data_IF_653780301118
#
_entry.id   IF_653780301118
#
_cell.length_a   1.000
_cell.length_b   1.000
_cell.length_c   1.000
_cell.angle_alpha   90.00
_cell.angle_beta   90.00
_cell.angle_gamma   90.00
#
_symmetry.space_group_name_H-M   'P 1'
#
loop_
_entity.id
_entity.type
_entity.pdbx_description
1 polymer ?
#
# COMPACT_ATOMS: atom_id res chain seq x y z
N UNK A 1 17.53 4.41 5.49
CA UNK A 1 16.49 3.69 6.11
C UNK A 1 16.66 2.23 6.89
N UNK A 2 16.75 1.51 7.77
CA UNK A 2 16.79 0.56 8.38
C UNK A 2 15.20 -0.28 8.17
N UNK A 3 15.82 -1.61 7.45
CA UNK A 3 14.57 -2.94 7.77
C UNK A 3 14.85 -3.83 8.47
N UNK A 4 14.12 -3.63 9.67
CA UNK A 4 14.52 -4.88 10.66
C UNK A 4 13.42 -5.97 10.49
N UNK A 5 12.88 -6.83 9.87
CA UNK A 5 12.55 -8.25 9.54
C UNK A 5 12.03 -9.06 10.61
N UNK A 6 13.10 -9.66 11.79
CA UNK A 6 13.07 -10.59 12.70
C UNK A 6 12.82 -10.10 13.82
N UNK A 7 12.65 -8.28 14.28
CA UNK A 7 11.90 -8.35 15.68
C UNK A 7 12.69 -8.54 17.08
N UNK A 8 13.51 -9.30 16.77
CA UNK A 8 14.11 -10.05 17.88
C UNK A 8 15.13 -9.56 18.83
N UNK A 9 15.60 -8.32 18.70
CA UNK A 9 16.24 -7.07 19.08
C UNK A 9 15.78 -6.11 19.45
N UNK A 10 15.44 -6.13 20.86
CA UNK A 10 15.18 -4.84 21.37
C UNK A 10 15.86 -3.43 21.13
N UNK A 11 15.35 -2.53 20.26
CA UNK A 11 15.79 -1.68 19.87
C UNK A 11 15.57 -0.06 20.08
N UNK A 12 16.07 0.35 21.09
CA UNK A 12 15.14 1.55 21.45
C UNK A 12 15.15 3.10 19.98
N UNK A 13 14.16 3.36 20.04
CA UNK A 13 13.78 4.49 19.00
C UNK A 13 13.36 5.63 19.71
N UNK A 14 13.63 6.83 19.23
CA UNK A 14 13.26 8.17 19.58
C UNK A 14 12.09 8.86 18.94
N UNK A 15 11.39 8.27 17.90
CA UNK A 15 10.37 7.84 17.15
C UNK A 15 9.63 6.94 16.47
N UNK A 16 8.15 6.88 16.10
CA UNK A 16 8.34 5.87 15.33
C UNK A 16 6.80 6.24 14.70
N UNK A 17 6.97 5.72 13.32
CA UNK A 17 6.26 6.36 12.77
C UNK A 17 5.57 5.23 11.51
N UNK A 18 4.07 5.52 11.83
CA UNK A 18 3.13 4.29 11.20
C UNK A 18 2.53 4.77 10.09
N UNK A 19 2.91 3.82 9.21
CA UNK A 19 2.26 4.20 7.63
C UNK A 19 3.69 5.19 6.73
N UNK A 20 4.25 4.64 5.54
CA UNK A 20 5.36 5.13 4.91
C UNK A 20 4.26 6.13 3.40
N UNK A 21 3.15 6.27 3.96
CA UNK A 21 2.64 6.94 2.62
C UNK A 21 3.16 8.68 2.69
N UNK A 22 2.29 9.23 2.02
CA UNK A 22 3.01 10.78 1.46
C UNK A 22 2.92 11.77 3.16
N UNK A 23 2.20 11.56 3.79
CA UNK A 23 2.35 11.90 5.46
C UNK A 23 3.61 11.63 6.40
N UNK A 24 3.20 10.07 6.52
CA UNK A 24 4.49 9.18 7.21
C UNK A 24 5.80 9.62 6.70
N UNK A 25 6.08 9.41 5.07
CA UNK A 25 7.27 9.27 4.48
C UNK A 25 8.03 10.90 4.88
N UNK A 26 6.78 11.92 4.76
CA UNK A 26 7.39 13.11 5.25
C UNK A 26 7.74 13.85 6.48
N UNK A 27 7.40 12.74 7.46
CA UNK A 27 7.53 13.15 8.89
C UNK A 27 8.82 12.41 8.80
N UNK A 28 8.68 10.76 8.82
CA UNK A 28 9.98 9.83 9.03
C UNK A 28 11.37 10.85 8.38
N UNK A 29 11.47 11.57 7.27
CA UNK A 29 12.24 12.31 6.77
C UNK A 29 12.61 13.81 7.64
N UNK A 30 11.49 14.04 8.13
CA UNK A 30 12.06 15.21 8.76
C UNK A 30 12.75 14.96 10.57
N UNK A 31 12.27 13.94 10.73
CA UNK A 31 12.48 13.07 12.16
C UNK A 31 14.16 12.50 11.94
N UNK A 32 14.54 11.78 10.93
CA UNK A 32 15.83 11.72 10.77
C UNK A 32 16.86 12.98 9.87
N UNK A 33 16.26 13.68 9.71
CA UNK A 33 16.96 15.03 9.55
C UNK A 33 17.36 15.83 10.77
N UNK A 34 16.24 15.75 11.78
CA UNK A 34 16.60 16.35 13.05
C UNK A 34 17.13 15.33 13.75
N UNK A 35 18.14 14.34 13.84
CA UNK A 35 18.57 13.29 14.26
C UNK A 35 18.55 12.10 15.22
N UNK A 36 17.14 12.16 14.90
CA UNK A 36 16.14 11.23 15.84
C UNK A 36 16.18 9.83 14.98
N UNK A 37 16.50 8.65 15.72
CA UNK A 37 16.39 7.17 15.88
C UNK A 37 14.96 7.41 15.56
N UNK A 38 14.62 7.11 14.14
CA UNK A 38 12.90 6.70 13.61
C UNK A 38 12.87 5.31 13.12
N UNK A 39 11.74 5.07 13.87
CA UNK A 39 11.03 3.81 13.29
C UNK A 39 10.05 3.61 12.50
N UNK A 40 9.64 3.56 11.57
CA UNK A 40 9.06 3.31 10.47
C UNK A 40 8.15 1.83 10.09
N UNK A 41 7.06 1.56 10.20
CA UNK A 41 5.88 0.66 10.13
C UNK A 41 5.32 0.41 9.25
N UNK A 42 5.57 -0.25 8.20
CA UNK A 42 4.45 -0.33 6.81
C UNK A 42 3.92 -1.72 6.90
N UNK A 43 2.90 -1.85 6.69
CA UNK A 43 1.78 -2.95 6.33
C UNK A 43 1.83 -3.31 5.26
N UNK A 44 2.27 -2.73 3.84
CA UNK A 44 2.42 -3.39 2.53
C UNK A 44 4.13 -3.67 2.51
N UNK A 45 4.12 -4.37 1.19
CA UNK A 45 5.90 -4.82 0.58
C UNK A 45 6.30 -3.66 0.21
N UNK A 46 7.72 -4.17 -0.04
CA UNK A 46 8.29 -3.07 -0.74
C UNK A 46 8.10 -2.77 -2.37
N UNK A 47 8.36 -1.81 -2.76
CA UNK A 47 8.06 -1.54 -4.05
C UNK A 47 9.17 -0.88 -4.85
N UNK A 48 9.40 -1.85 -6.10
CA UNK A 48 10.39 -1.93 -6.73
C UNK A 48 9.86 -0.95 -7.88
N UNK A 49 10.31 0.44 -8.03
CA UNK A 49 10.43 1.32 -8.86
C UNK A 49 10.12 0.61 -10.61
N UNK A 50 11.11 -0.50 -10.84
CA UNK A 50 10.94 -1.20 -12.45
C UNK A 50 10.05 -2.06 -12.45
N UNK A 51 9.52 -2.76 -11.08
CA UNK A 51 8.77 -3.89 -11.17
C UNK A 51 7.32 -3.82 -10.92
N UNK A 52 7.02 -2.98 -9.86
CA UNK A 52 6.03 -2.43 -9.56
C UNK A 52 5.10 -1.40 -10.23
N UNK A 53 5.36 -1.03 -11.32
CA UNK A 53 4.81 0.09 -11.78
C UNK A 53 4.62 -0.40 -13.56
N UNK A 54 3.87 -1.55 -13.19
CA UNK A 54 4.10 -2.43 -15.09
C UNK A 54 2.86 -1.26 -16.12
N UNK A 55 1.96 -0.75 -15.31
CA UNK A 55 0.92 0.08 -16.27
C UNK A 55 0.81 1.54 -16.03
N UNK A 56 2.24 2.06 -15.85
CA UNK A 56 2.78 3.42 -15.88
C UNK A 56 2.30 3.98 -17.00
N UNK A 57 2.96 3.81 -17.93
CA UNK A 57 3.21 4.19 -19.41
C UNK A 57 2.12 3.71 -20.73
N UNK A 58 1.22 2.70 -19.91
CA UNK A 58 -0.09 2.62 -20.55
C UNK A 58 -1.20 3.21 -21.04
N UNK A 59 -1.54 3.75 -22.18
CA UNK A 59 -2.48 4.72 -22.12
C UNK A 59 -4.02 3.91 -21.74
N UNK A 60 -5.39 4.58 -21.24
CA UNK A 60 -6.34 3.55 -21.25
C UNK A 60 -6.85 2.62 -22.17
N UNK A 61 -6.72 2.57 -23.39
CA UNK A 61 -7.50 1.77 -24.81
C UNK A 61 -6.21 0.52 -24.49
N UNK A 62 -4.90 0.86 -24.30
CA UNK A 62 -4.86 -0.37 -23.79
C UNK A 62 -4.38 -1.50 -22.63
N UNK A 63 -5.20 -0.74 -21.43
CA UNK A 63 -5.40 -1.51 -20.60
C UNK A 63 -6.80 -2.57 -20.54
N UNK A 64 -7.09 -3.76 -19.76
CA UNK A 64 -7.95 -4.66 -19.60
C UNK A 64 -9.34 -4.14 -19.76
N UNK A 65 -10.45 -4.30 -20.68
CA UNK A 65 -11.40 -3.65 -20.95
C UNK A 65 -11.45 -1.99 -20.90
N UNK A 66 -10.53 -1.21 -21.53
CA UNK A 66 -10.77 -0.04 -21.33
C UNK A 66 -10.63 0.82 -20.24
N UNK A 67 -9.56 0.35 -19.05
CA UNK A 67 -9.16 0.33 -18.07
C UNK A 67 -10.38 0.28 -16.86
N UNK A 68 -11.40 -1.21 -17.06
CA UNK A 68 -12.23 -1.16 -16.64
C UNK A 68 -12.36 -2.84 -16.04
N UNK A 69 -12.88 -2.71 -14.61
CA UNK A 69 -12.95 -4.10 -14.25
C UNK A 69 -14.24 -4.91 -14.88
N UNK A 70 -14.27 -6.16 -14.64
CA UNK A 70 -15.43 -7.21 -15.64
C UNK A 70 -16.08 -7.19 -14.04
N UNK A 71 -17.48 -7.35 -13.98
CA UNK A 71 -18.88 -7.43 -12.56
C UNK A 71 -18.09 -8.57 -11.97
N UNK A 72 -17.35 -9.34 -12.40
CA UNK A 72 -16.85 -10.19 -11.49
C UNK A 72 -15.87 -10.06 -10.60
N UNK A 73 -14.47 -9.36 -11.00
CA UNK A 73 -13.67 -8.63 -10.19
C UNK A 73 -14.11 -7.70 -9.59
N UNK A 74 -15.27 -7.14 -9.35
CA UNK A 74 -15.98 -6.06 -9.05
C UNK A 74 -16.07 -6.49 -7.34
N UNK A 75 -16.80 -7.72 -7.64
CA UNK A 75 -16.65 -8.45 -6.10
C UNK A 75 -15.86 -8.81 -5.33
N UNK A 76 -14.48 -8.67 -5.95
CA UNK A 76 -13.52 -9.15 -5.09
C UNK A 76 -13.37 -7.17 -3.94
N UNK A 77 -13.56 -6.39 -4.63
CA UNK A 77 -13.41 -5.13 -3.94
C UNK A 77 -14.39 -4.13 -3.55
N UNK A 78 -16.23 -5.14 -3.35
CA UNK A 78 -16.91 -4.46 -2.71
C UNK A 78 -17.13 -3.38 -1.71
N UNK A 79 -15.91 -4.28 -0.43
CA UNK A 79 -15.89 -3.36 0.65
C UNK A 79 -14.76 -1.71 0.59
N UNK A 80 -13.82 -2.06 -0.27
CA UNK A 80 -12.80 -1.00 -0.60
C UNK A 80 -13.61 0.16 -1.68
N UNK A 81 -14.50 -0.46 -2.35
CA UNK A 81 -15.60 0.46 -3.14
C UNK A 81 -16.27 1.47 -2.54
N UNK A 82 -16.79 0.68 -0.99
CA UNK A 82 -17.63 1.66 -0.33
C UNK A 82 -16.89 2.37 0.36
N UNK A 83 -15.51 2.30 0.90
CA UNK A 83 -14.64 2.82 1.19
C UNK A 83 -14.04 4.76 0.41
N UNK A 84 -14.68 4.22 -1.02
CA UNK A 84 -14.59 5.68 -1.74
C UNK A 84 -13.32 5.39 -2.67
N UNK A 85 -12.85 3.93 -3.05
CA UNK A 85 -11.87 3.79 -3.39
C UNK A 85 -12.64 3.37 -4.92
N UNK A 86 -11.88 3.96 -6.28
CA UNK A 86 -12.52 3.20 -7.20
C UNK A 86 -11.29 2.28 -7.65
N UNK A 87 -10.93 0.99 -8.02
CA UNK A 87 -10.18 0.24 -8.33
C UNK A 87 -10.66 -0.31 -9.69
N UNK A 88 -9.67 -0.11 -10.79
CA UNK A 88 -9.53 -0.13 -12.06
C UNK A 88 -8.01 -0.91 -12.54
N UNK A 89 -8.08 -1.53 -13.46
CA UNK A 89 -6.84 -2.36 -14.11
C UNK A 89 -5.63 -1.44 -14.10
N UNK A 90 -5.83 -0.14 -13.71
CA UNK A 90 -4.13 0.31 -14.01
C UNK A 90 -3.51 0.05 -12.47
N UNK A 91 -4.68 0.42 -11.85
CA UNK A 91 -3.68 0.34 -10.56
C UNK A 91 -4.66 -0.92 -9.35
N UNK A 92 -5.19 -2.39 -10.02
CA UNK A 92 -5.52 -3.15 -9.16
C UNK A 92 -4.30 -3.75 -8.83
N UNK A 93 -3.15 -3.86 -9.22
CA UNK A 93 -1.92 -4.72 -8.51
C UNK A 93 -1.64 -3.86 -7.19
N UNK A 94 -1.86 -3.13 -6.93
CA UNK A 94 -1.70 -2.53 -5.65
C UNK A 94 -2.58 -2.76 -4.74
N UNK A 95 -3.55 -3.47 -4.96
CA UNK A 95 -5.15 -3.01 -3.68
C UNK A 95 -5.47 -4.62 -3.71
N UNK A 96 -5.43 -5.34 -2.41
CA UNK A 96 -5.03 -6.67 -2.07
C UNK A 96 -6.89 -6.91 -2.23
N UNK A 97 -7.44 -7.60 -2.82
CA UNK A 97 -8.90 -8.58 -2.72
C UNK A 97 -9.21 -7.94 -1.14
N UNK A 98 -10.69 -7.87 -1.01
CA UNK A 98 -11.24 -7.57 0.30
C UNK A 98 -11.06 -8.72 1.48
N UNK A 99 -11.20 -10.06 0.29
CA UNK A 99 -10.81 -11.04 1.66
C UNK A 99 -8.78 -11.62 2.03
N UNK A 100 -8.28 -10.83 1.36
CA UNK A 100 -7.16 -10.78 1.50
C UNK A 100 -6.13 -9.79 2.42
N UNK A 101 -7.55 -8.58 2.58
CA UNK A 101 -7.62 -7.24 3.08
C UNK A 101 -6.88 -7.48 4.12
N UNK A 102 -5.95 -6.70 5.24
CA UNK A 102 -5.63 -6.66 6.77
C UNK A 102 -7.13 -6.74 7.46
N UNK A 103 -7.95 -5.50 7.14
CA UNK A 103 -8.82 -4.78 8.11
C UNK A 103 -10.17 -5.46 7.78
N UNK A 104 -10.62 -6.14 6.83
CA UNK A 104 -11.43 -6.42 6.14
C UNK A 104 -11.81 -8.26 6.02
N UNK A 105 -10.36 -8.56 6.16
CA UNK A 105 -11.09 -10.48 5.83
C UNK A 105 -11.34 -11.11 6.96
N UNK A 106 -11.77 -10.63 8.04
CA UNK A 106 -12.16 -11.36 9.37
C UNK A 106 -13.93 -10.82 9.35
N UNK A 107 -14.22 -9.80 8.40
CA UNK A 107 -15.19 -9.02 8.60
C UNK A 107 -16.29 -10.08 7.78
N UNK A 108 -17.49 -10.22 8.41
CA UNK A 108 -18.71 -11.09 7.88
C UNK A 108 -19.91 -9.99 7.65
N UNK A 109 -19.69 -9.67 6.33
CA UNK A 109 -21.03 -9.04 6.06
C UNK A 109 -21.97 -9.33 5.42
#
# INVERSE_FOLDING_TARGET
MYFNSEGQKEVTYDAIVVGSGISGGWAAKELCEKGLKTLVLERGRGWSRHLDYPTANLETWELPNRNRLTPEEMKDYKIQERTGYTITPAYQHWWPKDTEHPIYRNQTF
#
